data_IF_666462619641
#
_entry.id   IF_666462619641
#
_cell.length_a   1.000
_cell.length_b   1.000
_cell.length_c   1.000
_cell.angle_alpha   90.00
_cell.angle_beta   90.00
_cell.angle_gamma   90.00
#
_symmetry.space_group_name_H-M   'P 1'
#
loop_
_entity.id
_entity.type
_entity.pdbx_description
1 polymer ?
#
# COMPACT_ATOMS: atom_id res chain seq x y z
N UNK A 1 -12.46 -13.15 12.67
CA UNK A 1 -12.68 -13.10 11.82
C UNK A 1 -10.74 -13.55 11.47
N UNK A 2 -10.65 -14.59 9.74
CA UNK A 2 -9.39 -14.68 9.80
C UNK A 2 -8.97 -13.26 9.39
N UNK A 3 -7.57 -12.76 9.94
CA UNK A 3 -6.55 -11.44 9.22
C UNK A 3 -6.43 -11.80 7.78
N UNK A 4 -7.27 -12.37 6.69
CA UNK A 4 -6.74 -12.85 5.57
C UNK A 4 -7.79 -12.14 4.35
N UNK A 5 -9.04 -11.63 5.12
CA UNK A 5 -10.17 -10.89 4.41
C UNK A 5 -10.42 -9.56 5.17
N UNK A 6 -10.88 -8.75 4.18
CA UNK A 6 -10.92 -7.11 4.36
C UNK A 6 -11.87 -6.27 3.24
N UNK A 7 -12.97 -5.79 4.20
CA UNK A 7 -14.35 -5.55 3.38
C UNK A 7 -15.34 -6.08 3.88
N UNK A 8 -16.65 -5.29 3.78
CA UNK A 8 -18.16 -5.92 4.19
C UNK A 8 -18.75 -6.70 3.07
N UNK A 9 -19.14 -5.42 2.25
CA UNK A 9 -20.29 -5.66 1.21
C UNK A 9 -19.23 -6.22 0.13
N UNK A 10 -18.31 -5.02 -0.28
CA UNK A 10 -16.92 -5.30 -1.63
C UNK A 10 -15.94 -6.24 -0.38
N UNK A 11 -15.62 -7.78 -0.81
CA UNK A 11 -15.03 -8.30 0.30
C UNK A 11 -13.80 -8.67 -0.38
N UNK A 12 -12.14 -8.35 0.03
CA UNK A 12 -11.47 -9.35 -0.61
C UNK A 12 -11.00 -10.42 0.80
N UNK A 13 -10.55 -11.67 -0.44
CA UNK A 13 -9.44 -12.37 1.01
C UNK A 13 -8.69 -12.84 0.01
N UNK A 14 -7.08 -12.66 0.01
CA UNK A 14 -5.95 -12.85 -0.18
C UNK A 14 -5.62 -14.10 0.22
N UNK A 15 -4.76 -15.20 -0.52
CA UNK A 15 -3.80 -15.95 0.01
C UNK A 15 -2.70 -16.05 -1.24
N UNK A 16 -1.62 -17.10 -0.82
CA UNK A 16 -0.22 -17.37 -1.29
C UNK A 16 0.95 -16.91 -0.45
N UNK A 17 2.24 -17.17 -0.55
CA UNK A 17 3.76 -16.50 0.05
C UNK A 17 4.05 -15.86 -1.64
N UNK A 18 5.52 -15.34 -0.84
CA UNK A 18 6.03 -14.40 -2.02
C UNK A 18 7.30 -15.62 -2.38
N UNK A 19 6.87 -16.61 -2.01
CA UNK A 19 8.08 -17.94 -2.50
C UNK A 19 7.51 -18.92 -2.77
N UNK A 20 6.11 -18.87 -2.84
CA UNK A 20 5.03 -20.15 -3.14
C UNK A 20 4.76 -19.70 -4.86
N UNK A 21 4.21 -20.67 -4.96
CA UNK A 21 3.70 -20.96 -6.45
C UNK A 21 3.46 -19.86 -7.09
N UNK A 22 1.84 -19.02 -6.46
CA UNK A 22 1.28 -18.46 -6.54
C UNK A 22 0.65 -17.44 -5.28
N UNK A 23 -0.07 -16.37 -6.23
CA UNK A 23 -0.50 -15.45 -5.03
C UNK A 23 -2.06 -15.48 -5.34
N UNK A 24 -2.81 -15.16 -5.31
CA UNK A 24 -4.40 -15.18 -5.46
C UNK A 24 -5.14 -14.52 -4.38
N UNK A 25 -6.05 -14.11 -5.27
CA UNK A 25 -7.10 -13.34 -4.40
C UNK A 25 -8.66 -14.02 -4.52
N UNK A 26 -9.57 -13.74 -3.98
CA UNK A 26 -10.90 -13.73 -3.92
C UNK A 26 -12.07 -12.57 -3.45
N UNK A 27 -12.45 -11.78 -4.85
CA UNK A 27 -13.20 -10.72 -4.89
C UNK A 27 -14.69 -11.24 -4.76
N UNK A 28 -15.60 -10.66 -3.64
CA UNK A 28 -16.86 -11.20 -3.18
C UNK A 28 -17.69 -9.94 -3.01
N UNK A 29 -19.23 -9.55 -3.35
CA UNK A 29 -19.81 -8.54 -3.54
C UNK A 29 -19.81 -7.41 -4.88
N UNK A 30 -18.79 -7.63 -5.73
CA UNK A 30 -18.77 -7.07 -6.50
C UNK A 30 -20.08 -6.76 -7.74
N UNK A 31 -20.75 -5.99 -7.67
CA UNK A 31 -21.81 -5.97 -8.54
C UNK A 31 -21.94 -6.25 -10.02
N UNK A 32 -23.22 -6.87 -10.47
CA UNK A 32 -22.89 -7.29 -11.91
C UNK A 32 -22.61 -6.28 -13.12
N UNK A 33 -22.45 -6.79 -14.01
CA UNK A 33 -22.66 -5.64 -15.34
C UNK A 33 -21.41 -4.60 -15.51
N UNK A 34 -20.34 -4.97 -14.51
CA UNK A 34 -18.89 -3.91 -14.69
C UNK A 34 -18.23 -4.72 -15.65
N UNK A 35 -18.15 -3.45 -16.76
CA UNK A 35 -17.33 -3.92 -17.70
C UNK A 35 -15.61 -4.17 -17.04
N UNK A 36 -15.21 -5.05 -17.71
CA UNK A 36 -13.42 -5.36 -16.90
C UNK A 36 -12.74 -6.54 -17.73
N UNK A 37 -11.34 -6.19 -17.60
CA UNK A 37 -10.22 -7.03 -18.55
C UNK A 37 -9.66 -7.45 -17.24
N UNK A 38 -8.71 -8.49 -17.34
CA UNK A 38 -7.51 -8.15 -17.38
C UNK A 38 -6.54 -7.22 -17.43
N UNK A 39 -6.51 -7.04 -18.49
CA UNK A 39 -5.79 -5.53 -18.73
C UNK A 39 -6.30 -4.48 -18.30
N UNK A 40 -7.30 -4.04 -17.84
CA UNK A 40 -7.83 -3.16 -16.69
C UNK A 40 -7.00 -3.28 -15.65
N UNK A 41 -6.99 -4.62 -14.76
CA UNK A 41 -5.84 -5.05 -14.14
C UNK A 41 -4.53 -4.93 -13.81
N UNK A 42 -4.02 -5.17 -14.91
CA UNK A 42 -2.70 -4.85 -15.45
C UNK A 42 -2.21 -3.60 -14.99
N UNK A 43 -2.91 -2.69 -15.98
CA UNK A 43 -2.34 -1.13 -15.44
C UNK A 43 -2.28 -1.12 -14.47
N UNK A 44 -2.78 -1.11 -13.62
CA UNK A 44 -2.55 -1.06 -11.76
C UNK A 44 -1.61 -1.30 -11.38
N UNK A 45 -1.25 -2.92 -11.75
CA UNK A 45 -0.39 -3.99 -11.62
C UNK A 45 1.07 -3.22 -11.87
N UNK A 46 0.63 -2.76 -12.99
CA UNK A 46 2.19 -2.07 -13.64
C UNK A 46 2.90 -1.32 -13.11
N UNK A 47 2.43 -0.65 -12.52
CA UNK A 47 2.12 0.97 -11.40
C UNK A 47 3.21 0.05 -10.34
N UNK A 48 2.45 -1.37 -9.67
CA UNK A 48 2.90 -1.58 -8.42
C UNK A 48 3.96 -2.44 -8.44
N UNK A 49 3.93 -3.11 -9.63
CA UNK A 49 5.08 -4.42 -9.94
C UNK A 49 6.53 -3.72 -9.87
N UNK A 50 7.28 -4.71 -8.91
CA UNK A 50 8.66 -5.26 -8.78
C UNK A 50 9.64 -4.42 -9.90
N UNK A 51 11.01 -3.62 -10.06
CA UNK A 51 11.62 -3.49 -10.72
C UNK A 51 11.50 -2.70 -12.30
N UNK A 52 10.37 -1.65 -11.96
CA UNK A 52 10.16 -0.69 -12.30
C UNK A 52 10.93 0.36 -13.19
N UNK A 53 12.10 0.55 -11.96
CA UNK A 53 12.93 1.64 -11.90
C UNK A 53 14.40 0.71 -11.75
N UNK A 54 15.39 2.31 -11.91
CA UNK A 54 16.79 1.46 -11.18
C UNK A 54 16.77 1.80 -9.54
N UNK A 55 15.86 2.89 -9.24
CA UNK A 55 15.63 3.05 -7.87
C UNK A 55 14.79 2.11 -6.67
N UNK A 56 14.13 0.94 -7.32
CA UNK A 56 13.54 0.15 -6.38
C UNK A 56 14.27 -1.55 -6.90
N UNK A 57 13.44 -1.99 -6.56
CA UNK A 57 14.35 -3.79 -6.03
C UNK A 57 14.39 -4.59 -7.56
N UNK A 58 15.28 -5.10 -7.94
CA UNK A 58 16.10 -5.67 -8.91
C UNK A 58 15.21 -6.80 -8.98
N UNK A 59 14.21 -7.37 -8.16
CA UNK A 59 13.49 -8.61 -8.87
C UNK A 59 12.55 -8.02 -9.81
N UNK A 60 12.07 -9.01 -10.46
CA UNK A 60 10.95 -8.90 -11.67
C UNK A 60 10.54 -9.94 -12.15
N UNK A 61 9.14 -9.33 -11.62
CA UNK A 61 8.05 -10.04 -11.97
C UNK A 61 7.00 -9.64 -12.80
N UNK A 62 6.21 -10.08 -13.67
CA UNK A 62 5.87 -9.72 -14.77
C UNK A 62 4.02 -9.25 -14.05
N UNK A 63 3.81 -9.71 -12.60
CA UNK A 63 2.73 -9.70 -12.33
C UNK A 63 1.15 -10.10 -12.89
N UNK A 64 1.56 -10.50 -13.88
CA UNK A 64 0.69 -10.95 -14.83
C UNK A 64 -0.48 -11.77 -14.17
N UNK A 65 -1.91 -11.18 -14.48
CA UNK A 65 -2.89 -11.21 -13.50
C UNK A 65 -3.96 -12.23 -14.37
N UNK A 66 -4.44 -13.46 -14.06
CA UNK A 66 -5.59 -14.05 -14.37
C UNK A 66 -6.76 -13.98 -13.69
N UNK A 67 -8.30 -13.74 -14.53
CA UNK A 67 -9.32 -13.82 -13.98
C UNK A 67 -9.88 -15.41 -14.24
N UNK A 68 -10.17 -15.73 -13.23
CA UNK A 68 -10.24 -17.02 -13.28
C UNK A 68 -11.80 -17.61 -13.02
N UNK A 69 -13.02 -16.41 -12.45
CA UNK A 69 -13.97 -16.88 -12.19
C UNK A 69 -15.29 -15.33 -12.15
N UNK A 70 -16.49 -15.37 -11.97
CA UNK A 70 -17.08 -14.27 -12.05
C UNK A 70 -16.97 -12.57 -12.95
N UNK A 71 -16.17 -13.33 -14.25
CA UNK A 71 -16.88 -12.44 -15.41
C UNK A 71 -16.88 -12.86 -16.22
N UNK A 72 -17.85 -13.12 -17.05
CA UNK A 72 -18.61 -13.45 -18.85
C UNK A 72 -18.38 -12.18 -19.77
N UNK A 73 -18.10 -12.45 -21.10
CA UNK A 73 -18.22 -11.49 -22.06
C UNK A 73 -17.36 -10.53 -21.51
N UNK A 74 -16.32 -10.14 -20.49
CA UNK A 74 -16.26 -9.09 -20.37
C UNK A 74 -17.00 -8.14 -19.67
N UNK A 75 -17.84 -8.76 -18.45
CA UNK A 75 -18.31 -8.01 -17.80
C UNK A 75 -18.70 -9.11 -16.60
N UNK A 76 -18.81 -8.19 -15.38
CA UNK A 76 -18.69 -9.26 -14.02
C UNK A 76 -20.79 -9.73 -13.67
N UNK A 77 -20.45 -11.21 -13.34
CA UNK A 77 -21.64 -11.99 -12.93
C UNK A 77 -22.31 -11.60 -11.80
N UNK A 78 -21.99 -11.00 -10.78
CA UNK A 78 -21.93 -10.42 -9.56
C UNK A 78 -21.62 -12.11 -8.72
N UNK A 79 -21.11 -13.07 -9.29
CA UNK A 79 -20.46 -14.34 -8.51
C UNK A 79 -19.23 -13.55 -8.20
N UNK A 80 -18.46 -14.54 -7.19
CA UNK A 80 -17.28 -14.40 -6.73
C UNK A 80 -16.31 -14.53 -7.88
N UNK A 81 -15.44 -13.41 -7.84
CA UNK A 81 -14.26 -12.97 -8.81
C UNK A 81 -12.58 -13.88 -7.96
N UNK A 82 -12.22 -15.05 -9.10
CA UNK A 82 -10.91 -15.70 -8.60
C UNK A 82 -9.74 -14.60 -9.13
N UNK A 83 -9.28 -14.23 -8.43
CA UNK A 83 -7.39 -13.67 -9.19
C UNK A 83 -6.61 -14.60 -8.85
N UNK A 84 -5.58 -14.60 -9.68
CA UNK A 84 -4.02 -15.45 -10.04
C UNK A 84 -2.76 -14.61 -10.59
N UNK A 85 -1.75 -14.73 -10.00
CA UNK A 85 -0.81 -14.28 -10.37
C UNK A 85 0.25 -15.26 -10.16
N UNK A 86 1.23 -15.63 -10.60
CA UNK A 86 2.11 -16.95 -10.59
C UNK A 86 3.35 -15.94 -9.97
N UNK A 87 4.07 -16.47 -9.33
CA UNK A 87 5.47 -16.36 -8.83
C UNK A 87 6.52 -16.64 -9.85
N UNK A 88 7.32 -16.42 -10.69
CA UNK A 88 8.49 -16.21 -11.50
C UNK A 88 9.55 -16.27 -11.20
N UNK A 89 10.38 -15.23 -10.45
CA UNK A 89 11.39 -14.73 -9.85
C UNK A 89 11.93 -14.93 -8.70
N UNK A 90 11.52 -16.17 -8.16
CA UNK A 90 11.64 -16.67 -6.53
C UNK A 90 13.25 -17.23 -6.60
N UNK A 91 13.66 -16.56 -5.45
CA UNK A 91 15.10 -17.26 -5.25
C UNK A 91 15.17 -17.39 -3.95
N UNK A 92 14.95 -18.57 -3.40
CA UNK A 92 14.68 -19.57 -2.15
C UNK A 92 16.61 -19.69 -1.56
N UNK A 93 17.18 -19.55 -2.31
CA UNK A 93 18.14 -19.76 -2.28
C UNK A 93 19.14 -18.62 -1.33
N UNK A 94 18.52 -17.65 -1.72
CA UNK A 94 19.11 -15.96 -0.79
C UNK A 94 18.77 -16.02 0.20
N UNK A 95 17.83 -16.90 0.68
CA UNK A 95 17.34 -17.17 2.69
C UNK A 95 17.55 -18.47 3.15
N UNK A 96 18.99 -19.09 2.78
CA UNK A 96 19.70 -20.20 3.52
C UNK A 96 19.74 -19.74 4.99
N UNK A 97 20.48 -18.81 4.95
CA UNK A 97 21.56 -17.73 6.25
C UNK A 97 20.46 -17.25 6.99
N UNK A 98 19.19 -17.33 6.38
CA UNK A 98 18.03 -16.48 7.67
C UNK A 98 17.32 -17.26 8.41
N UNK A 99 17.62 -19.31 7.75
CA UNK A 99 16.59 -20.14 7.93
C UNK A 99 16.41 -20.17 9.69
N UNK A 100 17.55 -19.79 10.63
CA UNK A 100 17.48 -20.44 12.11
C UNK A 100 17.52 -19.04 12.60
N UNK A 101 17.97 -17.83 12.21
CA UNK A 101 17.97 -16.55 12.85
C UNK A 101 16.96 -15.31 12.71
N UNK A 102 16.47 -14.60 13.29
CA UNK A 102 15.48 -13.70 13.20
C UNK A 102 16.06 -12.10 12.59
N UNK A 103 15.10 -11.88 11.33
CA UNK A 103 15.84 -10.80 11.19
C UNK A 103 15.83 -9.19 12.14
N UNK A 104 15.87 -8.64 12.00
CA UNK A 104 15.31 -7.63 13.43
C UNK A 104 15.00 -6.79 12.31
N UNK A 105 14.03 -6.17 12.97
CA UNK A 105 12.78 -5.52 12.64
C UNK A 105 11.60 -5.81 11.19
N UNK A 106 11.79 -7.59 10.80
CA UNK A 106 10.95 -8.27 10.39
C UNK A 106 9.69 -8.64 11.02
N UNK A 107 9.10 -9.74 10.50
CA UNK A 107 8.16 -10.20 11.19
C UNK A 107 8.37 -11.96 11.60
N UNK A 108 9.81 -12.23 10.88
CA UNK A 108 10.65 -13.27 11.89
C UNK A 108 9.68 -14.28 13.05
N UNK A 109 10.00 -13.37 13.89
CA UNK A 109 10.06 -13.67 15.31
C UNK A 109 8.67 -13.85 15.91
N UNK A 110 7.99 -12.77 15.19
CA UNK A 110 6.71 -12.96 15.45
C UNK A 110 5.88 -13.92 14.60
N UNK A 111 5.84 -14.00 13.86
CA UNK A 111 5.44 -15.45 12.84
C UNK A 111 5.60 -16.49 13.69
N UNK A 112 7.11 -17.04 13.83
CA UNK A 112 7.18 -18.05 14.85
C UNK A 112 6.76 -18.20 16.38
N UNK A 113 6.92 -16.84 16.20
CA UNK A 113 6.23 -16.81 18.00
C UNK A 113 4.49 -17.37 18.05
N UNK A 114 3.75 -16.99 17.15
CA UNK A 114 2.18 -17.03 16.86
C UNK A 114 1.69 -18.48 16.03
N UNK A 115 2.75 -18.90 15.36
CA UNK A 115 2.35 -19.96 14.49
C UNK A 115 3.47 -20.92 15.28
N UNK A 116 3.96 -21.15 15.69
CA UNK A 116 5.09 -22.09 15.82
C UNK A 116 6.32 -22.15 15.27
N UNK A 117 6.41 -22.30 14.09
CA UNK A 117 6.95 -22.19 12.75
C UNK A 117 6.50 -21.07 11.83
N UNK A 118 7.37 -20.28 10.69
CA UNK A 118 7.70 -20.13 9.40
C UNK A 118 8.31 -20.24 8.18
N UNK A 119 7.42 -20.07 7.28
CA UNK A 119 8.66 -19.98 5.95
C UNK A 119 9.31 -19.29 5.60
N UNK A 120 10.91 -19.17 5.96
CA UNK A 120 12.18 -18.13 6.02
C UNK A 120 11.74 -17.81 4.74
N UNK A 121 11.65 -18.63 3.52
CA UNK A 121 11.94 -17.77 2.53
C UNK A 121 10.79 -16.60 1.95
N UNK A 122 11.85 -15.50 2.34
CA UNK A 122 11.66 -14.10 1.76
C UNK A 122 10.05 -13.59 2.73
N UNK A 123 9.78 -14.34 3.76
CA UNK A 123 8.83 -13.77 4.54
C UNK A 123 7.44 -14.51 4.34
N UNK A 124 6.86 -15.55 3.28
CA UNK A 124 5.93 -15.92 3.22
C UNK A 124 4.97 -14.90 3.44
N UNK A 125 3.78 -14.57 3.64
CA UNK A 125 2.52 -13.95 3.97
C UNK A 125 2.95 -12.60 4.90
N UNK A 126 4.27 -12.30 5.38
CA UNK A 126 4.39 -10.85 5.77
C UNK A 126 4.92 -10.33 4.80
N UNK A 127 5.49 -10.59 3.90
CA UNK A 127 6.02 -10.27 2.75
C UNK A 127 5.28 -9.07 1.63
N UNK A 128 5.47 -8.01 1.42
CA UNK A 128 5.38 -6.68 0.72
C UNK A 128 4.40 -7.61 -0.72
N UNK A 129 5.10 -8.92 -1.43
CA UNK A 129 4.41 -9.18 -2.32
C UNK A 129 2.89 -9.45 -2.34
N UNK A 130 2.21 -10.15 -1.24
CA UNK A 130 0.89 -9.93 -1.53
C UNK A 130 0.24 -9.47 -1.60
N UNK A 131 0.55 -7.86 -1.55
CA UNK A 131 0.24 -6.43 -1.95
C UNK A 131 -0.45 -6.30 -3.29
N UNK A 132 0.04 -7.32 -4.10
CA UNK A 132 -0.07 -7.44 -5.76
C UNK A 132 -1.59 -7.55 -5.51
N UNK A 133 -2.11 -8.77 -4.81
CA UNK A 133 -3.33 -9.07 -4.70
C UNK A 133 -4.24 -8.29 -4.45
N UNK A 134 -3.68 -6.80 -3.50
CA UNK A 134 -4.50 -6.13 -3.00
C UNK A 134 -4.73 -4.93 -4.19
N UNK A 135 -3.49 -4.80 -4.93
CA UNK A 135 -4.03 -3.37 -6.56
C UNK A 135 -4.50 -4.56 -7.01
N UNK A 136 -4.91 -5.47 -7.29
CA UNK A 136 -5.88 -6.29 -8.57
C UNK A 136 -7.29 -6.60 -8.18
N UNK A 137 -7.56 -6.41 -6.85
CA UNK A 137 -8.42 -5.89 -6.33
C UNK A 137 -9.32 -4.82 -6.40
N UNK A 138 -8.76 -4.16 -5.93
CA UNK A 138 -8.36 -2.77 -6.03
C UNK A 138 -8.56 -2.00 -6.87
N UNK A 139 -8.12 -2.36 -8.19
CA UNK A 139 -8.00 -1.83 -9.69
C UNK A 139 -10.07 -2.56 -9.79
N UNK A 140 -10.77 -3.43 -9.65
CA UNK A 140 -12.04 -3.67 -9.93
C UNK A 140 -12.63 -2.46 -8.81
N UNK A 141 -12.33 -2.63 -7.99
CA UNK A 141 -13.33 -1.30 -7.04
C UNK A 141 -13.13 -0.22 -7.60
N UNK A 142 -11.40 0.54 -8.16
CA UNK A 142 -11.46 1.96 -8.57
C UNK A 142 -12.69 1.82 -9.59
N UNK A 143 -12.54 1.04 -10.59
CA UNK A 143 -13.41 1.00 -11.91
C UNK A 143 -14.97 1.17 -11.95
N UNK A 144 -15.23 0.36 -10.60
CA UNK A 144 -16.68 0.81 -10.36
C UNK A 144 -17.03 2.42 -9.64
N UNK A 145 -16.12 2.61 -8.86
CA UNK A 145 -16.17 3.84 -8.40
C UNK A 145 -15.89 4.77 -8.99
N UNK A 146 -15.05 4.68 -9.93
CA UNK A 146 -15.20 5.46 -11.29
C UNK A 146 -16.00 5.98 -12.30
N UNK A 147 -16.85 4.47 -12.64
CA UNK A 147 -17.74 4.66 -13.73
C UNK A 147 -19.00 4.51 -13.35
N UNK A 148 -19.78 4.29 -12.00
CA UNK A 148 -21.00 4.32 -11.86
C UNK A 148 -20.96 5.61 -10.92
N UNK A 149 -19.93 6.12 -9.99
CA UNK A 149 -20.09 7.30 -9.20
C UNK A 149 -19.40 8.27 -9.32
N UNK A 150 -18.33 8.58 -10.53
CA UNK A 150 -17.41 8.97 -10.73
C UNK A 150 -16.60 9.77 -10.11
N UNK A 151 -16.02 8.61 -8.88
CA UNK A 151 -14.69 9.00 -7.55
C UNK A 151 -13.33 8.98 -8.20
N UNK A 152 -12.76 9.78 -7.87
CA UNK A 152 -11.63 9.57 -8.79
C UNK A 152 -10.91 8.88 -7.41
N UNK A 153 -9.45 8.56 -7.53
CA UNK A 153 -8.39 8.24 -6.56
C UNK A 153 -7.49 8.47 -6.96
N UNK A 154 -6.69 9.27 -6.31
CA UNK A 154 -5.19 8.95 -6.55
C UNK A 154 -4.03 10.03 -5.57
N UNK A 155 -3.10 9.35 -5.91
CA UNK A 155 -2.14 9.98 -4.56
C UNK A 155 -0.81 9.63 -5.19
N UNK A 156 0.06 10.40 -4.23
CA UNK A 156 1.56 10.50 -4.83
C UNK A 156 2.41 10.13 -3.23
N UNK A 157 4.29 9.82 -3.58
CA UNK A 157 4.81 9.94 -2.38
C UNK A 157 5.43 11.42 -1.87
N UNK A 158 4.84 11.96 -0.63
CA UNK A 158 4.51 13.20 -0.65
C UNK A 158 6.10 13.82 0.28
N UNK A 159 7.06 12.44 0.73
CA UNK A 159 8.18 12.55 1.25
C UNK A 159 9.34 11.82 1.28
N UNK A 160 9.86 11.38 1.08
CA UNK A 160 11.31 10.35 1.02
C UNK A 160 12.60 11.34 2.41
N UNK A 161 12.51 10.84 3.00
CA UNK A 161 13.51 11.09 4.03
C UNK A 161 13.03 12.80 4.38
N UNK A 162 14.51 13.20 4.29
CA UNK A 162 13.99 14.64 4.58
C UNK A 162 13.59 15.85 3.14
N UNK A 163 13.60 15.17 2.15
CA UNK A 163 13.06 15.75 1.27
C UNK A 163 11.44 15.41 0.98
N UNK A 164 10.84 16.87 0.96
CA UNK A 164 9.16 16.72 1.21
C UNK A 164 9.25 17.66 -0.16
N UNK A 165 8.02 17.39 -0.64
CA UNK A 165 7.13 17.95 -1.95
C UNK A 165 6.89 19.35 -1.38
N UNK A 166 7.07 20.40 -1.92
CA UNK A 166 6.62 21.84 -1.42
C UNK A 166 5.77 22.32 -2.86
N UNK A 167 5.83 21.95 -3.82
CA UNK A 167 4.59 21.78 -4.99
C UNK A 167 3.91 20.56 -4.91
N UNK A 168 2.37 20.56 -5.44
CA UNK A 168 1.81 19.38 -5.87
C UNK A 168 1.49 19.83 -6.78
N UNK A 169 1.86 18.85 -7.66
CA UNK A 169 0.66 18.48 -9.57
C UNK A 169 0.71 17.13 -9.49
N UNK A 170 -0.28 16.53 -9.12
CA UNK A 170 -1.23 15.66 -8.88
C UNK A 170 -1.11 14.97 -10.65
N UNK A 171 -1.01 15.37 -11.16
CA UNK A 171 -0.77 15.20 -12.75
C UNK A 171 0.48 14.93 -13.24
N UNK A 172 1.80 15.00 -12.54
CA UNK A 172 2.88 14.55 -13.05
C UNK A 172 3.60 13.54 -12.29
N UNK A 173 2.60 12.95 -11.28
CA UNK A 173 3.18 11.65 -10.33
C UNK A 173 3.61 10.62 -10.46
N UNK A 174 2.62 10.17 -12.30
CA UNK A 174 3.00 8.81 -12.78
C UNK A 174 4.31 9.42 -14.00
N UNK A 175 4.75 10.70 -14.32
CA UNK A 175 5.73 10.66 -14.73
C UNK A 175 7.08 10.84 -14.28
N UNK A 176 7.67 10.32 -13.25
CA UNK A 176 8.38 9.95 -12.71
C UNK A 176 8.69 8.67 -11.68
N UNK A 177 10.18 8.54 -11.34
CA UNK A 177 10.00 6.95 -10.66
C UNK A 177 9.76 6.65 -9.18
N UNK A 178 9.33 8.32 -8.73
CA UNK A 178 9.21 7.93 -7.16
C UNK A 178 7.43 8.30 -7.04
N UNK A 179 6.66 8.74 -7.91
CA UNK A 179 5.75 8.75 -7.31
C UNK A 179 5.22 10.26 -6.86
N UNK A 180 6.75 11.37 -7.13
CA UNK A 180 6.57 12.44 -6.70
C UNK A 180 5.49 13.74 -7.22
N UNK A 181 4.89 14.44 -6.49
CA UNK A 181 4.00 15.42 -6.79
C UNK A 181 4.92 16.82 -7.39
N UNK A 182 6.63 16.72 -7.04
CA UNK A 182 7.23 18.04 -6.65
C UNK A 182 8.06 17.61 -7.47
N UNK A 183 8.18 17.53 -9.37
CA UNK A 183 8.76 17.05 -9.87
C UNK A 183 10.69 17.69 -9.83
N UNK A 184 10.56 19.42 -9.59
CA UNK A 184 11.61 19.89 -9.23
C UNK A 184 12.84 19.19 -8.29
N UNK A 185 11.99 18.28 -7.56
CA UNK A 185 12.72 17.48 -6.33
C UNK A 185 13.24 16.84 -7.20
N UNK A 186 12.97 15.84 -8.00
CA UNK A 186 13.71 14.50 -8.36
C UNK A 186 14.66 14.40 -8.84
N UNK A 187 15.70 14.99 -9.31
CA UNK A 187 16.85 14.69 -8.96
C UNK A 187 18.01 14.78 -7.66
N UNK A 188 17.08 15.39 -6.55
CA UNK A 188 17.63 15.39 -4.95
C UNK A 188 17.00 13.82 -4.28
N UNK A 189 15.67 13.24 -4.57
CA UNK A 189 15.52 11.89 -4.20
C UNK A 189 16.27 10.96 -5.16
N UNK A 190 16.64 11.30 -6.71
CA UNK A 190 17.56 10.25 -7.31
C UNK A 190 18.75 10.26 -6.54
N UNK A 191 19.35 11.30 -6.21
CA UNK A 191 20.94 11.48 -5.27
C UNK A 191 20.89 11.46 -4.12
N UNK A 192 19.93 11.38 -3.53
CA UNK A 192 19.55 10.15 -2.14
C UNK A 192 19.51 8.37 -2.24
N UNK A 193 18.35 8.33 -2.92
CA UNK A 193 18.49 6.72 -3.41
C UNK A 193 19.34 6.25 -3.60
N UNK A 194 20.65 6.53 -4.79
CA UNK A 194 22.11 6.29 -4.67
C UNK A 194 22.92 6.29 -3.76
N UNK A 195 22.67 7.25 -2.97
CA UNK A 195 23.49 7.11 -1.67
C UNK A 195 23.31 6.09 -0.74
N UNK A 196 22.21 6.17 -0.28
CA UNK A 196 21.54 4.84 0.53
C UNK A 196 21.87 3.46 -0.20
N UNK A 197 21.65 3.37 -1.38
CA UNK A 197 22.27 2.00 -1.77
C UNK A 197 23.97 1.52 -1.62
N UNK A 198 24.56 3.01 -2.08
CA UNK A 198 25.95 2.70 -1.61
C UNK A 198 26.36 2.47 -0.04
N UNK A 199 25.46 2.93 0.39
CA UNK A 199 26.15 3.00 2.17
C UNK A 199 24.85 1.83 2.73
N UNK A 200 24.52 0.87 1.55
CA UNK A 200 23.37 -0.65 2.18
C UNK A 200 22.52 -0.46 3.32
N UNK A 201 21.86 0.36 3.03
CA UNK A 201 20.89 1.18 4.00
C UNK A 201 19.24 1.77 3.86
N UNK A 202 18.98 2.15 3.66
CA UNK A 202 17.00 2.35 3.57
C UNK A 202 16.66 3.85 4.47
N UNK A 203 15.36 4.24 3.83
CA UNK A 203 14.97 5.44 4.70
C UNK A 203 13.35 5.35 4.03
N UNK A 204 12.44 5.88 5.12
CA UNK A 204 11.13 6.01 5.26
C UNK A 204 10.52 6.77 4.25
N UNK A 205 9.37 7.33 4.05
CA UNK A 205 8.47 7.86 3.21
C UNK A 205 6.79 8.10 3.92
N UNK A 206 6.67 9.55 3.33
CA UNK A 206 5.45 9.70 3.23
C UNK A 206 4.11 9.29 1.50
N UNK A 207 3.51 8.65 1.96
CA UNK A 207 2.32 9.09 1.05
C UNK A 207 1.11 9.27 1.29
N UNK A 208 0.66 10.12 0.37
CA UNK A 208 -0.93 10.95 0.72
C UNK A 208 -1.49 10.08 -0.73
N UNK A 209 -2.80 9.89 -0.39
CA UNK A 209 -4.17 9.48 -1.32
C UNK A 209 -5.58 10.55 -0.74
N UNK A 210 -5.63 10.80 -1.84
CA UNK A 210 -6.99 11.75 -2.06
C UNK A 210 -8.23 10.78 -2.56
N UNK A 211 -9.13 10.74 -2.35
CA UNK A 211 -10.45 10.31 -3.26
C UNK A 211 -11.30 11.96 -3.20
N UNK A 212 -11.68 11.57 -4.47
CA UNK A 212 -12.31 13.23 -4.93
C UNK A 212 -13.71 12.67 -5.31
N UNK A 213 -15.10 13.54 -5.03
CA UNK A 213 -16.39 13.21 -5.85
C UNK A 213 -16.97 12.26 -4.80
N UNK A 214 -16.63 12.26 -3.34
CA UNK A 214 -17.05 11.01 -2.89
C UNK A 214 -18.49 11.52 -2.17
N UNK A 215 -19.67 11.45 -2.53
CA UNK A 215 -21.01 12.21 -1.83
C UNK A 215 -20.81 12.31 -0.72
N UNK A 216 -21.28 13.38 0.29
CA UNK A 216 -21.73 13.09 1.70
C UNK A 216 -22.22 12.20 2.24
N UNK A 217 -22.28 11.70 3.14
CA UNK A 217 -23.25 10.65 3.80
C UNK A 217 -22.53 9.30 3.95
N UNK A 218 -21.45 8.75 3.69
CA UNK A 218 -20.76 7.38 4.22
C UNK A 218 -19.87 7.48 4.90
N UNK A 219 -20.31 6.34 5.65
CA UNK A 219 -19.43 6.14 7.46
C UNK A 219 -20.97 5.70 8.09
N UNK A 220 -20.24 4.74 9.20
CA UNK A 220 -21.26 3.98 9.96
C UNK A 220 -20.88 4.15 10.96
N UNK A 221 -21.27 5.26 12.07
CA UNK A 221 -20.71 5.48 13.01
C UNK A 221 -21.26 4.59 13.93
N UNK A 222 -21.02 3.87 15.29
CA UNK A 222 -19.78 4.77 16.19
C UNK A 222 -18.46 3.59 15.66
N UNK A 223 -18.79 2.83 15.00
CA UNK A 223 -17.48 2.26 14.92
C UNK A 223 -16.74 2.00 13.49
N UNK A 224 -17.45 1.63 12.74
CA UNK A 224 -17.71 2.06 11.09
C UNK A 224 -17.50 2.82 10.71
N UNK A 225 -16.75 4.23 11.19
CA UNK A 225 -16.46 5.48 10.77
C UNK A 225 -15.61 5.27 9.54
N UNK A 226 -15.79 6.17 8.43
CA UNK A 226 -15.31 5.65 7.21
C UNK A 226 -13.47 6.47 7.72
N UNK A 227 -12.95 7.05 8.25
CA UNK A 227 -12.11 7.76 8.37
C UNK A 227 -10.63 6.52 9.57
N UNK A 228 -12.02 5.82 10.52
CA UNK A 228 -11.48 4.45 10.93
C UNK A 228 -11.30 3.34 9.86
N UNK A 229 -12.00 2.86 9.33
CA UNK A 229 -11.64 1.76 8.20
C UNK A 229 -10.69 2.23 7.07
N UNK A 230 -10.56 3.75 7.11
CA UNK A 230 -9.20 4.08 5.87
C UNK A 230 -8.15 4.18 6.47
N UNK A 231 -8.16 4.67 8.17
CA UNK A 231 -6.81 3.97 8.96
C UNK A 231 -6.75 2.55 9.17
N UNK A 232 -7.43 1.77 8.95
CA UNK A 232 -7.72 0.29 9.24
C UNK A 232 -6.79 -0.08 7.75
N UNK A 233 -7.43 -0.07 6.73
CA UNK A 233 -7.01 -0.02 5.70
C UNK A 233 -5.24 0.31 5.31
N UNK A 234 -4.95 1.14 5.22
CA UNK A 234 -3.90 1.73 5.10
C UNK A 234 -2.50 1.50 6.16
N UNK A 235 -3.43 1.06 7.64
CA UNK A 235 -2.20 0.81 8.52
C UNK A 235 -2.29 -0.87 8.50
N UNK A 236 -2.98 -1.55 8.14
CA UNK A 236 -2.58 -3.09 7.24
C UNK A 236 -1.52 -3.00 6.21
N UNK A 237 -1.37 -2.24 5.67
CA UNK A 237 -0.16 -2.39 4.27
C UNK A 237 1.11 -2.51 5.12
N UNK A 238 2.06 -3.33 4.39
CA UNK A 238 3.68 -3.64 5.18
C UNK A 238 4.62 -2.27 5.13
N UNK A 239 5.12 -2.43 6.45
CA UNK A 239 5.70 -0.81 6.68
C UNK A 239 5.04 -0.29 7.37
N UNK A 240 3.84 0.13 7.16
CA UNK A 240 3.33 1.47 7.54
C UNK A 240 3.20 1.60 9.28
N UNK A 241 3.58 2.77 9.89
CA UNK A 241 3.42 2.61 10.91
C UNK A 241 2.50 4.39 11.59
N UNK A 242 2.26 4.88 10.68
CA UNK A 242 1.06 5.76 11.50
C UNK A 242 0.37 6.13 10.09
N UNK A 243 -1.06 6.49 10.21
CA UNK A 243 -1.64 7.04 9.38
C UNK A 243 -2.79 8.12 9.90
N UNK A 244 -2.53 9.21 8.94
CA UNK A 244 -2.95 10.83 9.03
C UNK A 244 -4.62 10.67 8.35
N UNK A 245 -5.24 11.49 9.03
CA UNK A 245 -7.19 11.97 7.42
C UNK A 245 -6.49 13.58 8.41
N UNK A 246 -7.36 14.38 7.23
CA UNK A 246 -6.73 15.35 7.05
C UNK A 246 -5.27 16.12 7.23
N UNK A 247 -5.73 17.26 8.22
CA UNK A 247 -3.75 17.75 9.07
C UNK A 247 -3.83 16.75 10.09
N UNK A 248 -4.18 15.61 10.53
CA UNK A 248 -3.46 14.37 11.06
C UNK A 248 -3.20 14.95 12.41
N UNK A 249 -1.78 14.79 12.65
CA UNK A 249 -1.03 15.09 13.98
C UNK A 249 -1.01 16.68 14.06
N UNK A 250 -0.86 17.44 12.96
CA UNK A 250 -0.88 18.91 13.06
C UNK A 250 -1.85 19.63 14.08
N UNK A 251 -3.18 19.19 14.12
CA UNK A 251 -4.21 19.46 14.39
C UNK A 251 -3.72 20.19 16.18
N UNK A 252 -2.95 19.25 16.77
CA UNK A 252 -2.55 19.44 18.16
C UNK A 252 -1.85 21.06 18.14
N UNK A 253 -1.54 21.57 17.24
CA UNK A 253 -0.97 22.99 17.03
C UNK A 253 -1.86 24.04 16.80
N UNK A 254 -3.12 23.59 16.46
CA UNK A 254 -4.50 24.61 16.37
C UNK A 254 -5.33 25.00 17.24
N UNK A 255 -5.79 25.77 17.19
CA UNK A 255 -6.86 26.29 17.84
C UNK A 255 -8.82 26.13 17.14
N UNK A 256 -9.55 25.83 18.15
CA UNK A 256 -10.59 25.31 17.11
C UNK A 256 -11.32 26.50 16.07
N UNK A 257 -10.79 27.65 16.43
CA UNK A 257 -11.63 28.57 15.32
C UNK A 257 -10.51 29.00 14.26
N UNK A 258 -9.46 28.09 14.20
CA UNK A 258 -8.46 27.69 12.99
C UNK A 258 -8.73 26.16 12.23
N UNK A 259 -8.79 25.26 13.25
CA UNK A 259 -9.44 23.76 12.79
C UNK A 259 -10.70 23.25 12.04
N UNK A 260 -11.85 24.46 12.59
CA UNK A 260 -12.63 24.04 12.35
C UNK A 260 -13.04 24.53 10.98
N UNK A 261 -13.92 23.96 9.79
CA UNK A 261 -14.13 24.03 8.68
C UNK A 261 -15.60 24.71 8.53
N UNK A 262 -15.56 25.68 8.04
CA UNK A 262 -16.70 26.95 7.89
C UNK A 262 -17.29 26.72 7.01
N UNK A 263 -18.48 26.98 6.86
CA UNK A 263 -19.54 26.80 5.61
C UNK A 263 -19.96 28.02 5.60
N UNK A 264 -20.58 28.06 3.97
CA UNK A 264 -21.00 29.31 3.16
C UNK A 264 -22.04 28.90 2.59
N UNK A 265 -22.91 29.24 1.96
CA UNK A 265 -24.22 28.70 0.72
C UNK A 265 -23.33 28.23 -0.68
N UNK A 266 -22.09 28.44 -0.32
CA UNK A 266 -21.41 28.16 -1.53
C UNK A 266 -20.33 26.78 -1.30
N UNK A 267 -20.43 26.06 0.04
CA UNK A 267 -19.72 25.24 0.35
C UNK A 267 -18.93 24.99 1.51
N UNK A 268 -17.86 24.39 1.83
CA UNK A 268 -16.73 25.10 3.01
C UNK A 268 -15.86 25.23 2.47
N UNK A 269 -15.38 26.60 3.45
CA UNK A 269 -14.11 27.23 3.59
C UNK A 269 -12.32 26.74 3.62
N UNK A 270 -12.81 25.32 3.96
CA UNK A 270 -10.96 24.42 4.70
C UNK A 270 -11.72 23.33 4.55
N UNK A 271 -10.80 22.16 4.39
CA UNK A 271 -10.96 21.15 4.55
C UNK A 271 -9.89 20.37 5.84
N UNK A 272 -9.55 20.57 6.76
CA UNK A 272 -8.55 20.29 7.56
C UNK A 272 -9.06 19.03 8.13
N UNK A 273 -10.32 18.91 8.12
CA UNK A 273 -11.09 17.66 8.88
C UNK A 273 -11.20 16.23 7.87
N UNK A 274 -10.18 16.53 6.47
CA UNK A 274 -9.98 15.95 5.37
C UNK A 274 -11.07 15.35 4.64
N UNK A 275 -12.26 16.11 4.50
CA UNK A 275 -13.56 15.18 4.23
C UNK A 275 -14.53 14.37 5.17
N UNK A 276 -14.19 14.46 6.17
CA UNK A 276 -14.97 13.21 7.26
C UNK A 276 -15.18 14.40 8.52
N UNK A 277 -16.61 14.03 8.96
CA UNK A 277 -17.30 14.99 10.40
C UNK A 277 -17.76 14.06 10.71
N UNK A 278 -17.34 13.93 12.11
CA UNK A 278 -18.50 12.70 12.79
C UNK A 278 -18.19 11.04 12.05
N UNK A 279 -16.86 11.01 11.48
CA UNK A 279 -16.98 9.37 10.88
C UNK A 279 -17.59 9.72 10.07
N UNK A 280 -18.51 10.29 8.91
CA UNK A 280 -19.15 10.47 7.68
C UNK A 280 -18.61 11.31 6.52
N UNK A 281 -18.49 11.17 5.60
CA UNK A 281 -18.16 11.88 4.31
C UNK A 281 -19.24 13.34 4.12
N UNK A 282 -17.91 14.22 4.27
CA UNK A 282 -18.47 15.82 4.21
C UNK A 282 -19.22 16.36 2.58
N UNK A 283 -18.42 14.98 1.49
CA UNK A 283 -18.47 15.53 0.49
C UNK A 283 -17.42 16.37 -0.01
N UNK A 284 -16.39 16.81 0.82
CA UNK A 284 -15.32 17.19 0.41
C UNK A 284 -14.24 16.18 -0.09
N UNK A 285 -13.10 16.40 -0.88
CA UNK A 285 -12.24 15.09 -0.93
C UNK A 285 -11.40 15.21 0.38
N UNK A 286 -11.72 13.21 0.11
CA UNK A 286 -11.05 12.53 1.49
C UNK A 286 -9.25 12.82 1.27
N UNK A 287 -8.82 12.76 2.23
CA UNK A 287 -7.51 12.94 2.66
C UNK A 287 -6.94 12.29 3.70
N UNK A 288 -5.92 10.88 3.02
CA UNK A 288 -5.70 10.31 4.10
C UNK A 288 -4.15 10.56 3.68
N UNK A 289 -3.09 9.96 4.83
CA UNK A 289 -2.10 10.35 4.31
C UNK A 289 -1.29 8.94 5.41
N UNK A 290 0.03 8.57 4.70
CA UNK A 290 0.08 7.25 5.74
C UNK A 290 2.08 7.23 6.08
N UNK A 291 2.61 6.92 6.92
CA UNK A 291 3.94 6.97 7.14
C UNK A 291 4.59 5.54 7.09
N UNK A 292 5.46 5.61 5.89
CA UNK A 292 5.86 3.72 6.15
C UNK A 292 7.72 3.93 6.55
N UNK A 293 7.90 2.98 7.57
CA UNK A 293 9.03 3.07 7.99
C UNK A 293 10.12 2.60 6.89
N UNK A 294 11.51 2.77 7.27
CA UNK A 294 12.53 1.88 6.27
C UNK A 294 12.32 1.06 6.68
N UNK A 295 12.71 0.18 5.18
CA UNK A 295 13.00 -0.99 5.32
C UNK A 295 14.14 -1.86 6.00
N UNK A 296 13.55 -3.07 7.14
CA UNK A 296 14.53 -3.82 7.57
C UNK A 296 15.83 -4.52 7.42
N UNK A 297 15.22 -4.88 5.60
CA UNK A 297 16.22 -5.60 4.67
C UNK A 297 17.26 -5.08 4.65
N UNK A 298 18.88 -4.73 5.27
CA UNK A 298 19.98 -3.94 4.91
C UNK A 298 21.25 -4.59 4.78
N UNK A 299 22.12 -4.19 4.01
CA UNK A 299 23.70 -4.33 4.19
C UNK A 299 24.21 -4.47 5.21
N UNK A 300 24.02 -3.63 6.36
CA UNK A 300 24.33 -3.40 7.45
C UNK A 300 24.30 -4.39 8.73
N UNK A 301 25.46 -5.19 9.05
CA UNK A 301 25.24 -5.68 9.92
C UNK A 301 24.76 -5.43 11.11
N UNK A 302 23.52 -6.20 11.32
CA UNK A 302 22.79 -6.21 12.98
C UNK A 302 22.61 -6.99 14.10
N UNK A 303 22.89 -7.12 15.06
CA UNK A 303 22.44 -7.47 16.60
C UNK A 303 20.78 -8.48 16.42
N UNK A 304 21.10 -9.67 16.54
CA UNK A 304 19.74 -10.86 16.58
C UNK A 304 20.20 -11.45 17.89
N UNK A 305 18.92 -12.48 17.50
CA UNK A 305 18.89 -13.96 18.48
C UNK A 305 18.92 -15.13 16.98
N UNK A 306 18.95 -16.53 17.28
CA UNK A 306 19.08 -17.67 16.20
C UNK A 306 17.77 -18.04 17.25
N UNK A 307 17.19 -19.45 16.90
CA UNK A 307 16.13 -20.11 17.31
C UNK A 307 15.77 -20.70 18.89
N UNK A 308 17.47 -20.61 19.27
CA UNK A 308 17.49 -21.00 20.10
C UNK A 308 17.35 -19.92 21.15
N UNK A 309 17.41 -18.66 21.21
CA UNK A 309 17.70 -17.88 21.78
C UNK A 309 19.06 -16.67 22.25
N UNK A 310 20.05 -17.93 21.27
CA UNK A 310 21.53 -17.55 21.12
C UNK A 310 21.92 -16.01 20.44
N UNK A 311 22.91 -15.20 21.23
CA UNK A 311 22.95 -14.02 20.29
C UNK A 311 23.71 -14.44 18.81
N UNK A 312 23.02 -13.81 18.13
CA UNK A 312 23.80 -13.90 16.28
C UNK A 312 23.70 -12.89 15.95
N UNK A 313 23.99 -12.51 14.92
CA UNK A 313 24.33 -11.04 14.08
C UNK A 313 24.22 -11.60 12.57
N UNK A 314 23.04 -10.68 12.26
CA UNK A 314 22.50 -11.15 10.82
C UNK A 314 23.22 -10.15 9.76
N UNK A 315 23.28 -10.14 8.58
CA UNK A 315 22.76 -9.57 7.05
C UNK A 315 22.23 -10.08 6.53
N UNK A 316 21.36 -8.88 6.13
CA UNK A 316 20.27 -9.06 4.78
C UNK A 316 20.64 -9.13 3.62
N UNK A 317 21.07 -9.83 3.14
CA UNK A 317 21.64 -10.32 1.47
C UNK A 317 20.05 -10.44 0.80
N UNK A 318 20.23 -9.91 -0.43
CA UNK A 318 18.59 -9.89 -1.37
C UNK A 318 18.48 -8.63 -1.89
N UNK A 319 17.39 -8.61 -2.64
CA UNK A 319 17.38 -7.42 -3.48
C UNK A 319 15.70 -6.49 -3.26
N UNK A 320 16.45 -5.83 -1.91
CA UNK A 320 15.61 -4.90 -1.30
C UNK A 320 15.33 -3.50 -2.23
N UNK A 321 13.73 -3.00 -2.06
CA UNK A 321 13.56 -1.29 -2.08
C UNK A 321 14.57 -0.35 -1.26
N UNK A 322 15.13 0.28 -1.44
CA UNK A 322 15.89 1.50 -0.36
C UNK A 322 15.14 2.12 0.24
N UNK A 323 13.58 2.54 -0.48
CA UNK A 323 12.66 3.08 -0.22
C UNK A 323 10.95 2.35 -0.36
N UNK A 324 10.67 2.05 0.54
CA UNK A 324 9.15 1.03 -0.18
C UNK A 324 8.04 1.77 -0.29
N UNK A 325 8.26 3.03 -0.17
CA UNK A 325 6.94 4.41 0.08
C UNK A 325 6.87 4.40 -1.54
N UNK A 326 8.45 4.38 -2.46
CA UNK A 326 8.09 4.52 -3.95
C UNK A 326 6.49 3.42 -4.39
N UNK A 327 6.69 2.14 -4.05
CA UNK A 327 5.92 1.22 -4.43
C UNK A 327 4.48 1.21 -3.67
N UNK A 328 4.63 1.99 -2.57
CA UNK A 328 3.26 1.89 -1.77
C UNK A 328 1.86 2.63 -1.92
N UNK A 329 2.69 4.00 -3.26
CA UNK A 329 1.22 4.61 -3.60
C UNK A 329 0.48 4.14 -4.58
N UNK A 330 0.84 3.18 -5.33
CA UNK A 330 -0.71 2.06 -6.05
C UNK A 330 -1.02 1.43 -5.01
N UNK A 331 -0.65 1.11 -4.29
CA UNK A 331 -1.04 0.02 -2.87
C UNK A 331 -2.37 0.39 -2.02
N UNK A 332 -1.97 2.28 -1.63
CA UNK A 332 -2.56 2.94 -0.60
C UNK A 332 -4.05 3.53 -2.04
N UNK A 333 -3.27 3.43 -2.96
CA UNK A 333 -4.96 4.40 -3.86
C UNK A 333 -5.74 2.82 -4.05
N UNK A 334 -5.24 1.69 -4.23
CA UNK A 334 -5.88 0.59 -4.17
C UNK A 334 -7.05 0.36 -3.16
N UNK A 335 -6.20 0.55 -1.88
CA UNK A 335 -6.57 -0.30 -0.36
C UNK A 335 -7.61 1.38 -0.24
#
# INVERSE_FOLDING_TARGET
MSGNSFGERFRITTFGESHGLALGAIVDGCPPGLEISEEDLQVELDRRKPGTSKYTTQRREPDQVKILSGVFEGKTTGTSIGLLIENTDQKSKDYSDIATTFRPGHADYTYTQKYGFRDYRGGGRSSARETAMRVAAGAIARKYLEQTLGIRIYGGCTQIGEVKAEQFDWGSVNSNPFFFPDTAKVPELEALINALRKDGSSIGARVEVFADGVPPGWGEPVFDRIDADLAKAMMSINAVKGVEVGDGFDVVNQRGEQHRDEMTSDGFLSNHSGGVLGGISSGQPIRVAMALKPTSSILIPGKSINLEGEPSEVVTKGRHDPCVGVRATPIAEAM
#
